data_IF_236469587348
#
_entry.id   IF_236469587348
#
_cell.length_a   1.000
_cell.length_b   1.000
_cell.length_c   1.000
_cell.angle_alpha   90.00
_cell.angle_beta   90.00
_cell.angle_gamma   90.00
#
_symmetry.space_group_name_H-M   'P 1'
#
loop_
_entity.id
_entity.type
_entity.pdbx_description
1 polymer ?
#
# COMPACT_ATOMS: atom_id res chain seq x y z
N UNK A 1 29.43 -22.02 -36.94
CA UNK A 1 28.88 -23.02 -37.67
C UNK A 1 28.93 -24.49 -36.97
N UNK A 2 28.62 -25.48 -36.55
CA UNK A 2 29.03 -26.91 -36.14
C UNK A 2 28.26 -27.76 -36.93
N UNK A 3 28.89 -28.40 -37.75
CA UNK A 3 28.19 -29.51 -38.70
C UNK A 3 29.19 -31.14 -38.20
N UNK A 4 28.40 -31.59 -37.58
CA UNK A 4 28.91 -32.99 -37.12
C UNK A 4 28.24 -34.26 -37.93
N UNK A 5 27.55 -34.26 -39.43
CA UNK A 5 27.01 -34.84 -40.28
C UNK A 5 28.12 -35.30 -40.80
N UNK A 6 28.51 -36.93 -40.91
CA UNK A 6 29.12 -37.42 -41.65
C UNK A 6 28.64 -38.29 -42.00
N UNK A 7 28.56 -39.68 -42.84
CA UNK A 7 27.88 -40.62 -43.84
C UNK A 7 28.36 -42.08 -42.84
N UNK A 8 27.57 -42.82 -42.66
CA UNK A 8 27.49 -44.07 -42.02
C UNK A 8 27.82 -43.89 -40.09
N UNK A 9 27.83 -42.42 -39.80
CA UNK A 9 28.37 -42.19 -38.32
C UNK A 9 26.89 -42.20 -37.46
N UNK A 10 27.36 -43.22 -36.58
CA UNK A 10 26.54 -43.45 -35.28
C UNK A 10 26.43 -42.85 -34.38
N UNK A 11 25.34 -42.23 -34.55
CA UNK A 11 24.55 -40.99 -33.54
C UNK A 11 23.47 -41.82 -32.42
N UNK A 12 23.62 -40.62 -30.98
CA UNK A 12 22.15 -41.40 -30.16
C UNK A 12 21.61 -40.52 -30.00
N UNK A 13 20.33 -40.59 -29.43
CA UNK A 13 19.07 -39.73 -29.43
C UNK A 13 19.49 -38.66 -29.00
N UNK A 14 19.50 -37.41 -29.10
CA UNK A 14 19.77 -36.02 -28.59
C UNK A 14 21.10 -35.77 -29.06
N UNK A 15 21.92 -36.54 -29.54
CA UNK A 15 23.16 -36.11 -30.19
C UNK A 15 22.72 -34.49 -31.22
N UNK A 16 23.89 -33.54 -31.11
CA UNK A 16 23.53 -32.32 -31.76
C UNK A 16 23.86 -33.04 -33.23
N UNK A 17 23.77 -32.59 -34.28
CA UNK A 17 24.16 -32.93 -35.61
C UNK A 17 24.17 -31.43 -36.41
N UNK A 18 23.61 -30.42 -36.38
CA UNK A 18 24.43 -29.47 -36.80
C UNK A 18 23.54 -28.57 -36.04
N UNK A 19 24.62 -27.28 -35.79
CA UNK A 19 24.13 -25.84 -35.41
C UNK A 19 24.51 -24.73 -36.16
N UNK A 20 23.25 -24.32 -36.86
CA UNK A 20 23.62 -23.02 -37.40
C UNK A 20 24.24 -21.97 -36.65
N UNK A 21 24.81 -20.75 -37.03
CA UNK A 21 25.62 -19.85 -36.53
C UNK A 21 24.69 -19.06 -35.75
N UNK A 22 24.86 -18.96 -34.11
CA UNK A 22 24.29 -18.34 -33.36
C UNK A 22 24.22 -16.75 -34.02
N UNK A 23 23.13 -16.01 -34.48
CA UNK A 23 23.07 -14.46 -35.01
C UNK A 23 22.49 -13.85 -33.63
N UNK A 24 21.56 -12.87 -34.24
CA UNK A 24 21.20 -11.28 -33.21
C UNK A 24 20.17 -12.25 -32.52
N UNK A 25 19.91 -13.98 -32.23
CA UNK A 25 18.86 -14.44 -31.34
C UNK A 25 19.57 -14.67 -30.08
N UNK A 26 20.68 -15.06 -30.05
CA UNK A 26 21.42 -15.68 -28.57
C UNK A 26 21.56 -14.49 -27.88
N UNK A 27 21.93 -13.04 -28.39
CA UNK A 27 21.93 -11.87 -27.84
C UNK A 27 21.22 -11.61 -27.46
N UNK A 28 19.83 -11.61 -27.95
CA UNK A 28 18.53 -11.16 -27.94
C UNK A 28 18.00 -11.64 -26.71
N UNK A 29 17.94 -13.32 -26.63
CA UNK A 29 17.55 -14.31 -24.97
C UNK A 29 18.44 -14.10 -23.68
N UNK A 30 19.71 -12.77 -23.71
CA UNK A 30 20.71 -12.50 -23.23
C UNK A 30 19.65 -11.26 -22.75
N UNK A 31 19.80 -10.58 -23.31
CA UNK A 31 18.91 -9.09 -23.21
C UNK A 31 18.06 -9.11 -22.23
N UNK A 32 16.86 -9.93 -22.96
CA UNK A 32 15.21 -10.49 -22.23
C UNK A 32 15.83 -10.91 -20.73
N UNK A 33 16.67 -11.74 -20.67
CA UNK A 33 16.99 -12.22 -19.57
C UNK A 33 17.62 -11.48 -18.58
N UNK A 34 18.08 -10.30 -18.72
CA UNK A 34 18.91 -9.18 -18.39
C UNK A 34 17.54 -8.24 -17.69
N UNK A 35 16.50 -7.88 -18.86
CA UNK A 35 15.28 -7.36 -18.14
C UNK A 35 14.25 -8.01 -17.33
N UNK A 36 14.54 -9.39 -17.47
CA UNK A 36 13.67 -9.57 -16.53
C UNK A 36 13.65 -9.72 -15.09
N UNK A 37 15.03 -9.79 -15.30
CA UNK A 37 15.61 -9.93 -13.58
C UNK A 37 15.88 -8.76 -12.85
N UNK A 38 16.02 -7.82 -13.98
CA UNK A 38 15.86 -6.16 -13.37
C UNK A 38 13.96 -5.80 -12.80
N UNK A 39 13.37 -6.54 -13.98
CA UNK A 39 11.88 -6.44 -13.51
C UNK A 39 11.28 -6.89 -12.14
N UNK A 40 11.96 -8.47 -12.08
CA UNK A 40 11.66 -9.30 -10.74
C UNK A 40 12.44 -8.85 -9.91
N UNK A 41 12.95 -7.88 -9.73
CA UNK A 41 14.18 -7.45 -8.59
C UNK A 41 13.23 -5.60 -7.91
N UNK A 42 12.65 -5.05 -9.29
CA UNK A 42 11.59 -4.46 -9.36
C UNK A 42 10.47 -4.06 -8.64
N UNK A 43 10.16 -6.04 -8.80
CA UNK A 43 8.84 -6.01 -8.19
C UNK A 43 8.86 -6.64 -6.88
N UNK A 44 9.91 -7.22 -6.84
CA UNK A 44 10.38 -7.42 -5.09
C UNK A 44 10.16 -6.12 -4.41
N UNK A 45 11.34 -5.55 -4.66
CA UNK A 45 11.27 -4.08 -4.19
C UNK A 45 9.81 -3.36 -4.12
N UNK A 46 8.87 -3.51 -4.97
CA UNK A 46 7.92 -2.83 -4.88
C UNK A 46 6.65 -4.12 -3.82
N UNK A 47 6.63 -4.84 -3.25
CA UNK A 47 6.02 -5.71 -2.76
C UNK A 47 6.66 -4.93 -0.92
N UNK A 48 8.31 -4.61 -1.29
CA UNK A 48 8.41 -4.11 0.44
C UNK A 48 7.76 -3.22 0.75
N UNK A 49 7.61 -1.98 -0.70
CA UNK A 49 6.93 -1.08 -0.25
C UNK A 49 5.70 -1.30 0.15
N UNK A 50 4.71 -1.96 -0.56
CA UNK A 50 3.57 -2.36 -0.08
C UNK A 50 3.41 -2.83 1.09
N UNK A 51 4.08 -3.48 1.89
CA UNK A 51 3.98 -4.40 3.09
C UNK A 51 4.59 -3.42 4.07
N UNK A 52 5.72 -2.81 3.81
CA UNK A 52 5.80 -1.10 4.29
C UNK A 52 4.87 -0.75 4.57
N UNK A 53 3.65 -0.19 3.87
CA UNK A 53 2.60 0.85 3.56
C UNK A 53 1.83 -0.15 4.50
N UNK A 54 1.34 -1.23 4.05
CA UNK A 54 0.19 -2.08 5.26
C UNK A 54 0.18 -2.41 6.47
N UNK A 55 1.95 -2.12 6.82
CA UNK A 55 1.94 -2.79 8.38
C UNK A 55 3.08 -1.37 9.29
N UNK A 56 2.92 -0.18 8.68
CA UNK A 56 3.72 1.05 8.99
C UNK A 56 4.81 0.93 9.39
N UNK A 57 6.05 -0.43 9.31
CA UNK A 57 7.53 -0.38 9.69
C UNK A 57 7.99 -0.46 7.81
N UNK A 58 9.65 -0.20 7.74
CA UNK A 58 10.61 -0.04 6.89
C UNK A 58 10.33 -1.97 6.65
N UNK A 59 10.23 -2.54 5.82
CA UNK A 59 10.55 -3.77 5.28
C UNK A 59 11.73 -4.13 4.29
N UNK A 60 12.40 -2.77 3.77
CA UNK A 60 13.33 -3.09 3.15
C UNK A 60 14.67 -3.57 3.84
N UNK A 61 15.38 -4.93 3.25
CA UNK A 61 16.33 -5.30 3.97
C UNK A 61 18.04 -4.22 3.66
N UNK A 62 17.51 -3.95 2.46
CA UNK A 62 19.06 -3.17 1.42
C UNK A 62 18.57 -1.89 0.70
N UNK A 63 19.35 -0.99 0.88
CA UNK A 63 18.98 0.55 -0.03
C UNK A 63 18.32 -0.11 -1.33
N UNK A 64 17.27 0.51 -1.70
CA UNK A 64 16.82 -0.09 -2.43
C UNK A 64 16.92 1.12 -3.97
N UNK A 65 16.66 0.19 -5.34
CA UNK A 65 17.14 1.11 -6.13
C UNK A 65 16.49 1.77 -6.98
N UNK A 66 14.98 1.63 -6.51
CA UNK A 66 13.78 2.22 -7.60
C UNK A 66 13.16 3.51 -7.18
N UNK A 67 13.62 3.73 -5.69
CA UNK A 67 13.27 5.12 -4.56
C UNK A 67 11.94 4.81 -4.24
N UNK A 68 11.52 3.30 -3.81
CA UNK A 68 10.61 2.78 -3.02
C UNK A 68 10.84 3.08 -1.51
N UNK A 69 11.82 2.50 -0.95
CA UNK A 69 12.32 3.10 0.56
C UNK A 69 11.79 4.41 0.53
N UNK A 70 12.30 5.73 -0.08
CA UNK A 70 12.08 6.99 -0.17
C UNK A 70 10.66 7.01 0.06
N UNK A 71 9.75 6.42 -1.17
CA UNK A 71 8.58 6.80 -0.90
C UNK A 71 7.50 6.37 0.73
N UNK A 72 7.85 5.02 0.95
CA UNK A 72 7.81 4.73 2.10
C UNK A 72 8.01 5.93 3.12
N UNK A 73 9.35 6.40 3.51
CA UNK A 73 9.61 7.18 4.33
C UNK A 73 9.19 8.70 4.07
N UNK A 74 8.21 9.47 2.76
CA UNK A 74 7.58 10.36 2.71
C UNK A 74 6.31 10.55 3.12
N UNK A 75 5.93 8.71 2.85
CA UNK A 75 4.34 8.41 3.21
C UNK A 75 4.32 8.77 4.55
N UNK A 76 5.65 8.06 5.56
CA UNK A 76 5.74 8.13 7.10
C UNK A 76 5.70 9.47 7.38
N UNK A 77 6.66 10.72 6.43
CA UNK A 77 6.83 11.93 7.01
C UNK A 77 5.22 12.80 6.82
N UNK A 78 4.43 12.50 5.77
CA UNK A 78 3.06 12.90 5.88
C UNK A 78 2.08 12.56 6.70
N UNK A 79 2.28 11.16 6.74
CA UNK A 79 1.55 10.95 8.10
C UNK A 79 1.71 11.99 9.97
N UNK A 80 3.34 11.89 10.02
CA UNK A 80 3.72 12.33 11.00
C UNK A 80 3.28 13.83 11.12
N UNK A 81 2.83 14.34 9.45
CA UNK A 81 2.95 15.92 9.43
C UNK A 81 1.30 16.14 9.95
N UNK A 82 0.40 15.04 9.48
CA UNK A 82 -1.15 15.28 9.70
C UNK A 82 -1.55 15.11 11.39
N UNK A 83 -0.23 14.27 11.91
CA UNK A 83 -0.62 13.26 13.39
C UNK A 83 -0.34 15.06 14.30
N UNK A 84 0.78 15.51 13.83
CA UNK A 84 1.47 17.09 14.20
C UNK A 84 0.73 18.05 14.32
N UNK A 85 -0.03 18.27 12.92
CA UNK A 85 -0.87 19.43 13.36
C UNK A 85 -2.42 19.04 13.63
N UNK A 86 -2.71 18.28 13.91
CA UNK A 86 -4.01 17.36 14.94
C UNK A 86 -3.79 17.72 16.27
N UNK A 87 -2.60 17.29 16.80
CA UNK A 87 -2.00 17.50 18.08
C UNK A 87 -2.02 19.01 18.46
N UNK A 88 -1.26 19.42 17.54
CA UNK A 88 -1.57 21.42 17.59
C UNK A 88 -2.59 21.76 17.79
N UNK A 89 -3.75 21.52 16.83
CA UNK A 89 -4.90 22.08 16.77
C UNK A 89 -5.28 21.29 18.53
N UNK A 90 -5.84 20.29 19.06
CA UNK A 90 -5.57 19.36 20.00
C UNK A 90 -5.38 20.64 21.14
N UNK A 91 -4.39 20.88 21.54
CA UNK A 91 -3.38 21.91 21.96
C UNK A 91 -3.68 23.14 22.34
N UNK A 92 -4.33 23.60 21.36
CA UNK A 92 -4.81 24.85 21.15
C UNK A 92 -6.06 25.04 21.64
N UNK A 93 -7.61 24.02 21.06
CA UNK A 93 -8.85 23.72 21.96
C UNK A 93 -8.78 23.74 23.36
N UNK A 94 -7.42 22.54 23.81
CA UNK A 94 -7.20 22.17 25.13
C UNK A 94 -7.03 23.75 26.16
N UNK A 95 -6.30 24.63 25.63
CA UNK A 95 -5.80 25.78 26.02
C UNK A 95 -6.75 27.11 26.36
N UNK A 96 -7.63 26.75 24.78
CA UNK A 96 -9.07 28.02 25.27
C UNK A 96 -10.37 27.36 25.94
N UNK A 97 -10.43 26.30 25.83
CA UNK A 97 -11.75 25.24 26.68
C UNK A 97 -11.14 25.68 28.41
N UNK A 98 -9.92 25.20 28.60
CA UNK A 98 -9.11 26.01 29.98
C UNK A 98 -9.68 27.30 30.38
N UNK A 99 -9.43 27.79 29.12
CA UNK A 99 -9.17 29.88 29.35
C UNK A 99 -10.70 30.05 29.93
N UNK A 100 -11.22 29.16 28.82
CA UNK A 100 -13.60 29.11 28.80
C UNK A 100 -13.26 29.02 30.53
N UNK A 101 -13.43 27.88 30.49
CA UNK A 101 -13.77 27.39 32.08
C UNK A 101 -13.09 28.32 33.29
N UNK A 102 -11.89 28.51 33.26
CA UNK A 102 -11.51 29.61 34.47
C UNK A 102 -12.02 30.77 34.55
N UNK A 103 -12.69 31.31 33.38
CA UNK A 103 -13.52 32.98 33.24
C UNK A 103 -14.82 32.64 33.66
N UNK A 104 -15.51 31.53 33.36
CA UNK A 104 -16.62 30.97 33.77
C UNK A 104 -16.57 30.77 35.62
N UNK A 105 -15.28 30.00 36.05
CA UNK A 105 -15.52 29.75 37.32
C UNK A 105 -15.25 32.14 38.54
N UNK A 106 -14.74 32.16 37.35
CA UNK A 106 -14.23 33.64 38.18
C UNK A 106 -15.51 34.70 38.09
N UNK A 107 -16.31 34.36 36.83
CA UNK A 107 -17.71 35.20 37.07
C UNK A 107 -18.95 34.25 38.24
N UNK A 108 -18.71 32.63 38.17
CA UNK A 108 -19.27 32.24 39.21
C UNK A 108 -19.23 32.67 40.97
N UNK A 109 -17.96 33.19 40.47
CA UNK A 109 -16.91 33.68 42.37
C UNK A 109 -17.79 35.12 42.27
N UNK A 110 -17.86 35.98 41.26
CA UNK A 110 -18.51 36.87 41.20
C UNK A 110 -20.22 37.10 41.58
N UNK A 111 -20.69 36.05 41.12
CA UNK A 111 -21.91 35.63 41.41
C UNK A 111 -21.98 35.55 42.44
N UNK A 112 -21.30 34.56 43.15
CA UNK A 112 -21.31 33.94 44.72
C UNK A 112 -21.69 35.07 45.79
N UNK A 113 -20.53 35.87 45.00
CA UNK A 113 -19.90 37.03 46.37
C UNK A 113 -20.99 38.19 46.48
N UNK A 114 -21.79 38.78 45.35
CA UNK A 114 -23.02 39.58 44.79
C UNK A 114 -24.66 38.87 45.47
N UNK A 115 -24.73 37.61 45.29
CA UNK A 115 -25.36 37.01 46.70
C UNK A 115 -25.31 37.06 47.40
N UNK A 116 -24.17 36.75 48.01
CA UNK A 116 -23.87 36.59 49.49
C UNK A 116 -24.29 38.76 49.96
N UNK A 117 -23.83 39.53 49.18
CA UNK A 117 -24.11 41.06 49.35
C UNK A 117 -25.34 41.66 49.95
N UNK A 118 -26.34 41.10 48.65
CA UNK A 118 -27.74 41.21 48.34
C UNK A 118 -27.96 40.09 49.89
N UNK A 119 -28.14 39.20 50.10
CA UNK A 119 -28.58 38.52 51.13
C UNK A 119 -28.64 39.43 52.87
N UNK A 120 -27.07 40.39 52.67
CA UNK A 120 -26.45 40.56 53.97
C UNK A 120 -27.33 42.47 53.98
N UNK A 121 -27.88 42.92 53.01
CA UNK A 121 -28.76 44.17 52.59
C UNK A 121 -29.81 43.72 52.86
N UNK A 122 -30.92 42.59 52.60
CA UNK A 122 -32.32 41.96 52.34
C UNK A 122 -32.11 42.11 54.05
N UNK A 123 -31.15 41.29 54.95
CA UNK A 123 -30.91 41.17 57.16
C UNK A 123 -31.56 42.37 56.87
N UNK A 124 -30.40 42.87 56.64
CA UNK A 124 -30.36 44.39 57.19
C UNK A 124 -32.32 45.12 56.90
N UNK A 125 -32.15 45.23 55.53
CA UNK A 125 -33.75 45.76 55.26
C UNK A 125 -34.69 45.31 56.32
N UNK A 126 -34.70 43.65 56.40
CA UNK A 126 -35.97 43.05 57.21
C UNK A 126 -35.85 43.62 58.80
N UNK A 127 -34.54 43.66 59.49
CA UNK A 127 -34.35 44.13 60.77
C UNK A 127 -34.85 45.54 60.55
N UNK A 128 -34.22 46.25 59.94
CA UNK A 128 -34.74 47.50 59.89
C UNK A 128 -36.38 47.92 60.00
N UNK A 129 -36.99 46.75 59.05
CA UNK A 129 -38.64 46.87 59.00
C UNK A 129 -39.72 46.44 60.52
N UNK A 130 -38.61 45.50 61.43
CA UNK A 130 -39.19 44.69 62.00
C UNK A 130 -38.84 44.59 63.46
N UNK A 131 -37.64 45.82 63.63
CA UNK A 131 -37.04 45.94 64.80
C UNK A 131 -36.22 44.94 65.26
N UNK A 132 -35.60 43.96 64.79
CA UNK A 132 -35.44 43.10 65.13
C UNK A 132 -33.42 43.85 65.30
N UNK A 133 -32.71 42.91 65.91
CA UNK A 133 -31.22 42.98 65.78
C UNK A 133 -30.63 42.97 64.73
N UNK A 134 -29.52 43.61 64.14
CA UNK A 134 -28.32 42.66 63.48
C UNK A 134 -26.64 42.71 63.70
N UNK A 135 -26.16 41.55 63.01
CA UNK A 135 -25.40 40.80 63.29
C UNK A 135 -24.18 41.91 63.06
N UNK A 136 -23.15 42.23 64.02
CA UNK A 136 -22.00 43.29 63.60
C UNK A 136 -20.90 42.98 62.36
N UNK A 137 -21.43 41.72 61.92
CA UNK A 137 -20.78 41.11 60.92
C UNK A 137 -21.24 41.29 59.16
N UNK A 138 -22.40 41.58 59.57
CA UNK A 138 -23.53 42.10 58.32
C UNK A 138 -22.76 43.47 57.36
N UNK A 139 -22.55 43.39 55.94
CA UNK A 139 -22.28 44.73 55.65
C UNK A 139 -22.85 45.54 55.44
N UNK A 140 -24.27 45.81 56.08
CA UNK A 140 -25.04 47.14 56.23
C UNK A 140 -25.05 47.48 57.67
N UNK A 141 -24.27 46.81 58.42
CA UNK A 141 -24.95 47.34 59.96
C UNK A 141 -24.07 48.39 60.27
N UNK A 142 -23.45 49.27 59.54
CA UNK A 142 -22.97 50.92 60.12
C UNK A 142 -24.48 51.62 59.44
N UNK A 143 -24.75 51.06 58.63
CA UNK A 143 -25.78 51.64 57.71
C UNK A 143 -27.23 51.99 58.60
N UNK A 144 -27.65 50.55 59.33
CA UNK A 144 -28.69 49.93 60.77
C UNK A 144 -28.42 50.44 61.90
N UNK A 145 -26.63 50.71 61.94
CA UNK A 145 -26.83 51.58 63.46
C UNK A 145 -27.10 53.42 63.58
N UNK A 146 -26.87 53.67 61.91
CA UNK A 146 -27.18 54.95 61.79
C UNK A 146 -28.76 55.23 62.01
N UNK A 147 -29.54 54.10 61.42
CA UNK A 147 -30.61 54.57 61.72
C UNK A 147 -31.05 54.20 62.97
N UNK A 148 -30.18 53.33 64.00
CA UNK A 148 -30.74 53.20 65.62
C UNK A 148 -30.56 54.58 66.07
N UNK A 149 -29.45 55.26 65.79
CA UNK A 149 -29.11 56.41 66.28
C UNK A 149 -30.15 57.83 66.26
N UNK A 150 -31.06 57.75 64.90
CA UNK A 150 -31.91 58.53 64.62
C UNK A 150 -33.34 58.47 65.14
N UNK A 151 -33.72 57.36 66.12
CA UNK A 151 -34.81 57.03 66.94
C UNK A 151 -35.57 56.22 66.04
N UNK A 152 -35.86 54.80 67.12
CA UNK A 152 -36.47 53.87 66.14
C UNK A 152 -37.93 54.41 65.68
N UNK A 153 -38.25 55.26 66.50
CA UNK A 153 -39.83 56.02 66.39
C UNK A 153 -39.90 56.86 65.13
N UNK A 154 -39.14 57.62 64.51
CA UNK A 154 -39.12 58.27 63.66
C UNK A 154 -39.64 57.78 62.20
N UNK A 155 -41.10 58.00 61.72
CA UNK A 155 -41.32 56.93 60.56
C UNK A 155 -40.42 57.55 59.39
N UNK A 156 -40.44 58.67 59.10
CA UNK A 156 -39.05 59.66 58.28
C UNK A 156 -37.88 59.06 58.11
N UNK A 157 -37.25 58.51 59.04
CA UNK A 157 -35.56 58.43 59.46
C UNK A 157 -35.44 56.39 59.09
N UNK A 158 -37.09 56.00 58.82
CA UNK A 158 -36.78 54.45 58.78
C UNK A 158 -36.76 54.54 57.59
N UNK A 159 -37.98 55.00 56.77
CA UNK A 159 -38.13 55.63 55.32
C UNK A 159 -37.13 55.81 54.72
N UNK A 160 -36.35 56.60 54.76
CA UNK A 160 -35.00 56.97 54.07
C UNK A 160 -33.78 56.08 54.31
N UNK A 161 -33.93 55.50 55.26
CA UNK A 161 -32.56 54.30 55.49
C UNK A 161 -33.30 53.08 54.40
N UNK A 162 -34.37 52.37 54.59
CA UNK A 162 -34.88 51.63 53.96
C UNK A 162 -34.84 51.71 52.48
N UNK A 163 -34.46 53.33 52.18
CA UNK A 163 -34.83 53.40 50.48
C UNK A 163 -33.34 53.31 50.37
N UNK A 164 -32.21 54.03 51.21
CA UNK A 164 -31.03 53.31 51.09
C UNK A 164 -31.03 52.44 50.71
N UNK A 165 -30.62 51.13 51.39
CA UNK A 165 -30.65 50.09 51.73
C UNK A 165 -31.43 49.32 49.64
N UNK A 166 -32.41 50.12 49.34
CA UNK A 166 -32.92 49.36 48.92
C UNK A 166 -32.47 49.62 47.42
N UNK A 167 -31.95 50.90 46.90
CA UNK A 167 -31.03 51.88 46.43
C UNK A 167 -29.91 50.31 45.85
N UNK A 168 -28.97 50.50 47.04
CA UNK A 168 -27.83 49.09 47.04
C UNK A 168 -28.63 48.04 46.41
N UNK A 169 -29.37 47.57 47.32
CA UNK A 169 -30.24 45.96 46.61
C UNK A 169 -30.32 46.14 45.14
N UNK A 170 -30.98 47.26 44.22
CA UNK A 170 -30.84 47.68 43.18
C UNK A 170 -30.08 47.56 42.23
N UNK A 171 -28.87 47.99 42.72
CA UNK A 171 -27.45 48.39 42.33
C UNK A 171 -26.86 46.82 42.01
N UNK A 172 -27.26 46.26 42.83
CA UNK A 172 -26.18 44.86 43.57
C UNK A 172 -27.12 44.03 42.30
N UNK A 173 -28.74 43.93 42.49
CA UNK A 173 -29.64 42.71 41.57
C UNK A 173 -29.30 43.00 39.62
N UNK A 174 -28.93 44.57 39.76
CA UNK A 174 -28.76 44.35 37.95
C UNK A 174 -27.19 44.20 37.69
N UNK A 175 -26.38 43.89 38.37
CA UNK A 175 -25.13 43.91 38.45
C UNK A 175 -25.08 42.15 38.38
N UNK A 176 -25.76 41.75 39.60
CA UNK A 176 -25.89 40.05 39.11
C UNK A 176 -26.53 39.67 37.85
N UNK A 177 -27.68 40.05 37.66
CA UNK A 177 -28.04 39.81 35.86
C UNK A 177 -27.14 40.15 35.08
N UNK A 178 -26.41 41.26 35.40
CA UNK A 178 -25.12 41.42 34.47
C UNK A 178 -24.07 39.85 34.22
N UNK A 179 -23.78 39.50 35.25
CA UNK A 179 -22.84 38.26 35.70
C UNK A 179 -23.40 37.47 35.53
N UNK A 180 -24.70 36.79 35.36
CA UNK A 180 -25.20 35.71 34.99
C UNK A 180 -25.48 35.48 33.82
N UNK A 181 -25.50 36.57 33.02
CA UNK A 181 -25.96 36.74 31.34
C UNK A 181 -24.37 36.53 30.86
N UNK A 182 -23.29 37.20 31.65
CA UNK A 182 -21.68 36.84 31.10
C UNK A 182 -21.52 35.24 31.20
N UNK A 183 -21.81 34.91 32.61
CA UNK A 183 -21.49 33.40 33.22
C UNK A 183 -22.33 32.14 32.01
N UNK A 184 -23.36 32.47 32.05
CA UNK A 184 -24.49 31.89 30.39
C UNK A 184 -23.26 31.48 29.02
N UNK A 185 -22.62 32.59 28.66
CA UNK A 185 -22.03 32.82 27.66
C UNK A 185 -20.26 32.71 27.43
N UNK A 186 -19.66 32.09 29.06
CA UNK A 186 -18.27 32.13 28.71
C UNK A 186 -17.74 30.75 29.19
N UNK A 187 -18.97 29.78 29.59
CA UNK A 187 -18.63 28.14 29.55
C UNK A 187 -18.39 27.20 28.28
N UNK A 188 -18.26 27.90 27.23
CA UNK A 188 -18.88 27.26 25.63
C UNK A 188 -17.04 26.42 25.81
N UNK A 189 -17.24 24.99 25.39
CA UNK A 189 -15.73 24.16 25.05
C UNK A 189 -16.59 23.97 23.68
N UNK A 190 -15.47 24.07 22.99
CA UNK A 190 -14.47 23.59 21.69
C UNK A 190 -14.74 22.15 21.74
N UNK A 191 -15.62 21.35 20.75
CA UNK A 191 -14.81 19.81 20.43
C UNK A 191 -13.55 19.82 19.74
N UNK A 192 -12.60 18.25 20.31
CA UNK A 192 -11.83 18.44 19.74
C UNK A 192 -11.57 18.25 18.42
N UNK A 193 -10.60 18.83 17.64
CA UNK A 193 -10.28 18.26 15.92
C UNK A 193 -10.88 16.43 16.22
N UNK A 194 -11.52 16.12 15.12
CA UNK A 194 -12.11 14.40 14.77
C UNK A 194 -11.51 14.67 13.11
N UNK A 195 -11.75 13.24 12.86
CA UNK A 195 -11.52 13.09 11.36
C UNK A 195 -9.72 12.19 11.14
N UNK A 196 -8.58 12.34 11.91
CA UNK A 196 -7.47 12.15 11.66
C UNK A 196 -7.33 10.75 10.94
N UNK A 197 -7.91 10.01 12.00
CA UNK A 197 -8.12 8.54 11.88
C UNK A 197 -8.42 8.37 9.86
N UNK A 198 -9.92 8.61 9.71
CA UNK A 198 -9.85 8.56 8.62
C UNK A 198 -9.26 9.44 7.26
N UNK A 199 -8.38 10.29 7.51
CA UNK A 199 -7.27 10.64 6.85
C UNK A 199 -6.06 10.04 6.92
N UNK A 200 -5.67 9.34 7.54
CA UNK A 200 -4.65 8.74 7.26
C UNK A 200 -5.21 7.54 7.08
N UNK A 201 -6.03 7.08 6.70
CA UNK A 201 -6.43 5.66 6.43
C UNK A 201 -6.61 5.82 4.67
N UNK A 202 -7.79 7.29 4.36
CA UNK A 202 -7.39 7.86 2.69
C UNK A 202 -5.87 7.64 2.84
N UNK A 203 -4.83 9.02 3.13
CA UNK A 203 -3.42 8.60 2.80
C UNK A 203 -3.11 7.36 2.45
N UNK A 204 -3.16 6.56 3.41
CA UNK A 204 -2.75 4.92 3.21
C UNK A 204 -3.37 4.31 1.93
N UNK A 205 -4.41 3.97 1.81
CA UNK A 205 -5.41 3.78 0.88
C UNK A 205 -4.46 4.58 -0.43
N UNK A 206 -4.50 5.61 -0.78
CA UNK A 206 -4.08 6.24 -2.20
C UNK A 206 -2.78 5.81 -2.52
N UNK A 207 -1.71 5.02 -1.52
CA UNK A 207 -0.37 5.14 -1.52
C UNK A 207 -0.66 3.36 -2.28
N UNK A 208 -1.53 2.79 -1.51
CA UNK A 208 -1.83 1.10 -1.92
C UNK A 208 -2.17 1.05 -3.05
N UNK A 209 -2.91 2.10 -3.60
CA UNK A 209 -3.71 1.86 -4.55
C UNK A 209 -3.11 2.40 -6.21
N UNK A 210 -2.05 3.23 -5.58
CA UNK A 210 -0.74 3.79 -6.48
C UNK A 210 0.48 2.35 -6.79
N UNK A 211 0.34 1.61 -5.77
CA UNK A 211 1.83 0.72 -5.62
C UNK A 211 0.75 -0.88 -6.45
N UNK A 212 -0.25 -0.60 -6.26
CA UNK A 212 -1.13 -1.82 -7.03
C UNK A 212 -1.73 -1.92 -8.19
N UNK A 213 -1.59 -0.03 -8.25
CA UNK A 213 -1.74 -0.69 -10.10
C UNK A 213 0.06 -0.62 -10.87
N UNK A 214 0.85 -0.04 -10.59
CA UNK A 214 2.80 -0.18 -10.57
C UNK A 214 2.78 -1.80 -10.40
N UNK A 215 2.24 -2.36 -9.65
CA UNK A 215 2.90 -4.31 -9.53
C UNK A 215 1.95 -4.56 -11.11
N UNK A 216 0.45 -4.37 -11.11
CA UNK A 216 0.02 -4.50 -12.61
C UNK A 216 0.42 -4.60 -13.38
N UNK A 217 1.15 -2.87 -14.32
CA UNK A 217 1.69 -2.76 -14.78
C UNK A 217 3.07 -3.73 -14.83
N UNK A 218 3.60 -4.43 -13.43
CA UNK A 218 5.12 -4.96 -13.75
C UNK A 218 4.88 -6.00 -14.18
N UNK A 219 3.65 -6.46 -13.44
CA UNK A 219 3.61 -8.12 -14.20
C UNK A 219 3.11 -7.86 -15.13
N UNK A 220 2.43 -7.15 -16.09
CA UNK A 220 1.85 -7.23 -17.66
C UNK A 220 3.52 -7.11 -18.48
N UNK A 221 4.56 -6.20 -18.27
CA UNK A 221 5.74 -5.68 -18.33
C UNK A 221 6.78 -7.62 -18.42
N UNK A 222 6.88 -7.91 -17.15
CA UNK A 222 7.78 -8.96 -17.12
C UNK A 222 6.74 -9.88 -17.87
N UNK A 223 5.63 -10.51 -18.23
CA UNK A 223 4.73 -11.68 -19.19
C UNK A 223 4.88 -11.07 -20.99
N UNK A 224 5.10 -10.06 -20.95
CA UNK A 224 5.90 -9.64 -22.37
C UNK A 224 6.97 -10.46 -22.30
N UNK A 225 7.83 -9.37 -21.49
CA UNK A 225 9.36 -10.38 -22.03
C UNK A 225 9.55 -11.83 -21.54
N UNK A 226 8.75 -12.40 -20.81
CA UNK A 226 8.84 -13.67 -20.73
C UNK A 226 8.57 -14.61 -22.43
N UNK A 227 7.53 -13.77 -22.70
CA UNK A 227 6.75 -14.40 -23.93
C UNK A 227 7.96 -14.12 -24.64
N UNK A 228 8.34 -13.08 -25.34
CA UNK A 228 9.58 -12.48 -26.03
C UNK A 228 11.03 -13.50 -26.11
N UNK A 229 11.00 -13.33 -24.69
CA UNK A 229 12.19 -14.67 -24.23
C UNK A 229 11.97 -15.79 -24.86
N UNK A 230 11.03 -16.46 -24.81
CA UNK A 230 10.17 -17.43 -24.88
C UNK A 230 10.31 -18.01 -27.06
N UNK A 231 9.90 -16.89 -27.45
CA UNK A 231 9.91 -16.78 -28.73
C UNK A 231 11.50 -17.04 -29.43
N UNK A 232 12.26 -15.99 -28.67
CA UNK A 232 13.73 -15.98 -29.46
C UNK A 232 14.21 -17.02 -29.54
N UNK A 233 14.53 -17.71 -27.84
CA UNK A 233 14.67 -19.03 -27.16
C UNK A 233 14.15 -19.76 -28.39
N UNK A 234 13.31 -20.25 -28.76
CA UNK A 234 12.81 -21.35 -29.55
C UNK A 234 13.69 -20.94 -31.25
N UNK A 235 13.28 -20.26 -31.82
CA UNK A 235 14.13 -19.21 -33.10
C UNK A 235 15.76 -19.69 -32.38
N UNK A 236 16.08 -19.75 -31.84
CA UNK A 236 17.73 -20.15 -31.25
C UNK A 236 17.56 -21.74 -31.23
N UNK A 237 16.82 -22.63 -30.60
CA UNK A 237 16.91 -23.83 -30.96
C UNK A 237 16.18 -24.67 -31.96
N UNK A 238 15.53 -24.08 -33.03
CA UNK A 238 15.63 -24.21 -34.36
C UNK A 238 16.64 -24.09 -34.90
N UNK A 239 17.66 -23.54 -34.75
CA UNK A 239 19.06 -23.39 -35.07
C UNK A 239 19.71 -24.65 -34.97
N UNK A 240 19.18 -25.26 -34.24
CA UNK A 240 20.31 -26.72 -33.76
C UNK A 240 18.99 -27.71 -34.19
N UNK A 241 19.87 -28.90 -34.86
CA UNK A 241 19.08 -30.11 -35.31
C UNK A 241 19.88 -31.17 -34.43
N UNK A 242 19.02 -32.01 -34.12
CA UNK A 242 19.63 -33.03 -33.36
C UNK A 242 19.05 -34.31 -33.65
N UNK A 243 19.79 -35.74 -33.11
CA UNK A 243 19.21 -37.12 -33.54
C UNK A 243 17.80 -37.44 -32.71
N UNK A 244 17.16 -37.60 -33.36
CA UNK A 244 15.71 -38.24 -32.60
C UNK A 244 15.80 -39.18 -32.24
N UNK A 245 16.49 -40.09 -32.43
CA UNK A 245 17.03 -41.96 -32.04
C UNK A 245 17.99 -42.15 -32.44
N UNK A 246 18.77 -43.15 -31.64
CA UNK A 246 20.24 -43.79 -32.23
C UNK A 246 19.56 -44.39 -33.44
N UNK A 247 20.92 -44.05 -34.08
CA UNK A 247 21.07 -44.66 -35.48
C UNK A 247 22.03 -44.29 -35.94
N UNK A 248 22.33 -44.70 -37.48
CA UNK A 248 23.00 -44.17 -38.84
C UNK A 248 23.14 -43.05 -39.58
N UNK A 249 23.86 -42.06 -39.79
CA UNK A 249 23.73 -41.15 -40.62
C UNK A 249 23.67 -41.69 -41.83
N UNK A 250 22.97 -41.65 -42.70
CA UNK A 250 22.52 -40.96 -44.29
C UNK A 250 22.35 -39.80 -44.62
N UNK A 251 23.68 -39.28 -45.19
CA UNK A 251 23.72 -38.06 -45.89
C UNK A 251 22.92 -37.98 -47.44
N UNK A 252 22.51 -36.46 -47.54
CA UNK A 252 21.57 -36.26 -49.24
C UNK A 252 23.09 -35.68 -49.71
N UNK A 253 23.01 -36.32 -50.74
CA UNK A 253 24.76 -36.13 -51.58
C UNK A 253 23.76 -34.46 -51.74
N UNK A 254 22.70 -34.30 -52.30
CA UNK A 254 22.24 -32.48 -52.64
C UNK A 254 22.60 -32.03 -51.78
N UNK A 255 22.72 -32.40 -50.50
CA UNK A 255 23.01 -30.87 -49.68
C UNK A 255 24.05 -30.85 -49.01
N UNK A 256 25.14 -32.20 -49.40
CA UNK A 256 26.39 -32.37 -48.34
C UNK A 256 27.40 -31.02 -48.59
N UNK A 257 27.61 -30.37 -49.66
CA UNK A 257 28.23 -29.61 -49.83
C UNK A 257 27.87 -28.06 -49.48
N UNK A 258 26.73 -28.41 -49.28
CA UNK A 258 26.09 -26.17 -49.40
C UNK A 258 26.37 -25.66 -47.86
N UNK A 259 26.75 -24.61 -48.30
CA UNK A 259 26.86 -23.83 -47.01
C UNK A 259 25.60 -23.04 -46.63
N UNK A 260 24.30 -23.78 -46.89
CA UNK A 260 23.38 -22.63 -46.96
C UNK A 260 22.16 -23.28 -47.49
N UNK A 261 20.91 -23.54 -46.91
CA UNK A 261 19.97 -24.33 -47.40
C UNK A 261 18.71 -23.60 -46.96
N UNK A 262 17.33 -24.13 -47.81
CA UNK A 262 16.17 -23.38 -47.42
C UNK A 262 15.58 -24.42 -45.81
N UNK A 263 14.95 -23.61 -45.18
CA UNK A 263 13.76 -24.25 -43.82
C UNK A 263 13.22 -25.31 -44.98
N UNK A 264 13.24 -27.16 -44.16
CA UNK A 264 12.77 -27.58 -44.81
C UNK A 264 13.06 -28.59 -45.76
N UNK A 265 14.64 -28.34 -45.95
CA UNK A 265 15.29 -29.67 -47.38
C UNK A 265 15.88 -30.49 -46.15
N UNK A 266 16.10 -31.58 -46.93
CA UNK A 266 16.22 -32.72 -46.57
C UNK A 266 17.80 -32.41 -46.56
N UNK A 267 18.84 -32.90 -45.35
CA UNK A 267 19.95 -32.82 -45.08
C UNK A 267 20.61 -34.64 -44.54
N UNK A 268 20.05 -35.27 -44.03
CA UNK A 268 20.60 -36.31 -44.07
C UNK A 268 19.08 -37.38 -43.39
N UNK A 269 19.20 -38.62 -43.48
CA UNK A 269 18.25 -39.49 -42.96
C UNK A 269 19.21 -40.63 -41.79
N UNK A 270 18.15 -40.52 -40.73
CA UNK A 270 17.96 -41.65 -39.92
C UNK A 270 17.50 -43.41 -40.04
N UNK A 271 18.88 -44.06 -40.14
CA UNK A 271 18.46 -45.34 -40.46
C UNK A 271 18.71 -45.75 -38.69
N UNK A 272 18.13 -47.08 -38.50
CA UNK A 272 17.84 -47.85 -37.10
C UNK A 272 19.83 -48.72 -37.26
N UNK A 273 20.02 -48.92 -36.30
CA UNK A 273 21.56 -49.23 -35.99
C UNK A 273 21.06 -51.27 -36.45
N UNK A 274 21.58 -51.53 -37.46
CA UNK A 274 21.55 -53.16 -37.40
C UNK A 274 21.94 -53.66 -36.46
N UNK A 275 23.04 -53.32 -35.82
CA UNK A 275 23.53 -54.55 -34.73
C UNK A 275 23.01 -54.24 -32.97
N UNK A 276 21.70 -53.49 -33.28
CA UNK A 276 20.75 -53.37 -32.29
C UNK A 276 19.46 -54.05 -32.65
N UNK A 277 18.89 -53.76 -33.57
CA UNK A 277 18.13 -54.35 -34.26
C UNK A 277 17.80 -56.20 -34.84
N UNK A 278 19.14 -56.17 -35.41
CA UNK A 278 19.35 -58.13 -35.87
C UNK A 278 19.06 -58.05 -36.69
N UNK A 279 17.92 -57.13 -37.33
CA UNK A 279 16.65 -58.32 -38.97
C UNK A 279 16.82 -56.60 -39.67
N UNK A 280 17.22 -56.67 -40.53
CA UNK A 280 16.73 -55.87 -41.99
C UNK A 280 15.39 -56.45 -42.76
N UNK A 281 14.23 -55.91 -42.77
CA UNK A 281 13.99 -56.17 -44.13
C UNK A 281 13.91 -55.87 -45.59
N UNK A 282 14.22 -56.59 -46.24
CA UNK A 282 14.64 -56.52 -47.86
C UNK A 282 13.52 -56.74 -48.44
N UNK A 283 12.68 -56.09 -49.39
CA UNK A 283 11.70 -56.23 -50.35
C UNK A 283 12.26 -55.97 -51.45
N UNK A 284 11.92 -57.48 -52.49
CA UNK A 284 12.38 -57.69 -53.70
C UNK A 284 11.14 -57.91 -55.00
N UNK A 285 11.18 -57.05 -55.68
CA UNK A 285 10.04 -57.32 -56.70
C UNK A 285 10.11 -58.49 -57.56
N UNK A 286 9.01 -59.22 -57.69
CA UNK A 286 8.81 -60.64 -57.95
C UNK A 286 7.90 -60.04 -59.33
N UNK A 287 7.96 -60.84 -60.78
CA UNK A 287 7.58 -61.03 -61.72
C UNK A 287 6.14 -61.52 -61.57
N UNK A 288 4.86 -61.24 -62.13
CA UNK A 288 3.80 -61.77 -61.99
C UNK A 288 3.59 -63.36 -62.46
N UNK A 289 5.16 -63.84 -63.35
CA UNK A 289 4.97 -65.47 -63.56
C UNK A 289 6.05 -66.00 -62.40
N UNK A 290 6.56 -65.52 -61.98
CA UNK A 290 7.20 -65.99 -60.68
C UNK A 290 6.77 -65.99 -59.28
N UNK A 291 5.43 -65.07 -58.94
CA UNK A 291 5.29 -65.23 -57.85
C UNK A 291 4.04 -66.11 -57.81
N UNK A 292 3.65 -67.18 -58.55
CA UNK A 292 2.79 -68.23 -58.55
C UNK A 292 3.77 -69.45 -58.09
N UNK A 293 5.18 -69.03 -58.05
CA UNK A 293 6.36 -69.98 -57.76
C UNK A 293 6.74 -69.78 -56.16
N UNK A 294 6.24 -68.89 -55.43
CA UNK A 294 6.96 -68.62 -54.35
C UNK A 294 6.17 -68.47 -53.43
N UNK A 295 6.68 -69.30 -52.01
CA UNK A 295 5.59 -69.68 -50.90
C UNK A 295 6.38 -69.06 -49.97
N UNK A 296 5.61 -68.38 -48.88
CA UNK A 296 5.79 -68.34 -47.43
C UNK A 296 6.98 -69.05 -46.73
N UNK A 297 7.72 -68.92 -46.38
CA UNK A 297 8.83 -69.83 -45.70
C UNK A 297 10.11 -70.69 -46.92
N UNK A 298 10.08 -70.13 -48.13
CA UNK A 298 10.96 -70.42 -48.87
C UNK A 298 12.69 -69.79 -48.79
N UNK A 299 13.48 -70.61 -48.66
CA UNK A 299 14.57 -70.23 -48.41
C UNK A 299 14.68 -68.41 -49.50
N UNK A 300 15.47 -67.51 -49.14
CA UNK A 300 16.20 -66.39 -50.22
C UNK A 300 17.59 -66.53 -50.31
N UNK A 301 17.98 -66.45 -50.77
CA UNK A 301 19.56 -65.86 -51.01
C UNK A 301 19.66 -64.82 -51.98
N UNK A 302 20.35 -63.75 -51.39
CA UNK A 302 20.76 -62.32 -51.86
C UNK A 302 21.96 -62.33 -51.61
N UNK A 303 22.81 -61.28 -52.64
CA UNK A 303 24.15 -60.84 -52.65
C UNK A 303 23.99 -59.35 -52.67
N UNK A 304 24.69 -58.90 -51.66
CA UNK A 304 24.89 -57.24 -52.22
C UNK A 304 25.97 -56.49 -52.44
N UNK A 305 25.56 -55.86 -53.97
CA UNK A 305 27.04 -54.97 -54.48
C UNK A 305 27.27 -54.19 -53.88
N UNK A 306 28.74 -53.65 -53.77
CA UNK A 306 29.33 -52.17 -53.61
C UNK A 306 29.38 -51.79 -54.57
N UNK A 307 28.29 -50.86 -54.92
CA UNK A 307 29.00 -49.78 -56.15
C UNK A 307 29.71 -48.92 -55.21
N UNK A 308 30.89 -48.64 -55.72
CA UNK A 308 32.13 -47.55 -55.43
C UNK A 308 31.86 -46.20 -56.64
#
# INVERSE_FOLDING_TARGET
LVNHLEENKLVKKGELLVQYQEGAEGVQVESYASQLDMLQDQKKQLEYLQKSLQEGTDYFPEEDKFGYQATFRDYISQAGSLRASTSQQNETIASQNAAASQTQAEIGNLISQTEAKIRDYQTAKLAMETGASLASQNLAYSLYQSYKSHGEENPQAKAQAVAQVEAQLSQLESSLATYRVQYAGSGTQQAYASGLGSQLESLKSQHLAKVGQELTLLDQKILEVESGKKVQGNLLDKGKITSSEDGVLHLNPETIDSTMVAEGALLAQLYPSLEKEGKAKLTAYLSSKDVARVKIGDSVRYTTTHDA
#
